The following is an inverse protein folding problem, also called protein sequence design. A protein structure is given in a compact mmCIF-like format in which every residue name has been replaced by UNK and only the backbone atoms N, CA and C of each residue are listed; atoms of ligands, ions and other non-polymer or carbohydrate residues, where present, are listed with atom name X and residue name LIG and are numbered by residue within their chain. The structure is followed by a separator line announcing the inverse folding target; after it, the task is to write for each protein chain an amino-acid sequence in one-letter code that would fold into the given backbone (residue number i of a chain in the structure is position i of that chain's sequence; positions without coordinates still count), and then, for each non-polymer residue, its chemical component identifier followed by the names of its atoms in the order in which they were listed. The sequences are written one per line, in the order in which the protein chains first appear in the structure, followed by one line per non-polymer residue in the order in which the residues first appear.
data_IF_176658960250
#
_entry.id   IF_176658960250
#
_cell.length_a   1.000
_cell.length_b   1.000
_cell.length_c   1.000
_cell.angle_alpha   90.00
_cell.angle_beta   90.00
_cell.angle_gamma   90.00
#
_symmetry.space_group_name_H-M   'P 1'
#
loop_
_entity.id
_entity.type
_entity.pdbx_description
1 polymer ?
#
# COMPACT_ATOMS: atom_id res chain seq x y z
N UNK A 1 10.27 -12.89 -34.09
CA UNK A 1 9.43 -13.08 -33.24
C UNK A 1 7.60 -13.01 -33.67
N UNK A 2 6.54 -13.66 -32.59
CA UNK A 2 5.55 -13.48 -33.57
C UNK A 2 4.67 -12.58 -32.88
N UNK A 3 3.70 -11.93 -33.58
CA UNK A 3 2.35 -11.23 -33.51
C UNK A 3 1.90 -11.33 -31.72
N UNK A 4 1.80 -10.27 -30.75
CA UNK A 4 1.39 -10.43 -30.04
C UNK A 4 0.31 -9.56 -29.53
N UNK A 5 -1.08 -10.30 -28.61
CA UNK A 5 -2.21 -9.99 -28.20
C UNK A 5 -1.87 -9.47 -26.64
N UNK A 6 -1.46 -8.06 -26.23
CA UNK A 6 -0.93 -8.43 -24.99
C UNK A 6 -2.76 -7.55 -24.20
N UNK A 7 -3.19 -7.50 -23.26
CA UNK A 7 -4.59 -7.44 -22.60
C UNK A 7 -3.72 -6.43 -21.45
N UNK A 8 -3.67 -4.98 -21.33
CA UNK A 8 -3.05 -3.95 -20.23
C UNK A 8 -4.62 -3.37 -19.34
N UNK A 9 -4.07 -3.95 -17.36
CA UNK A 9 -5.31 -3.69 -17.25
C UNK A 9 -4.49 -2.81 -16.18
N UNK A 10 -5.00 -1.30 -16.17
CA UNK A 10 -4.83 -0.33 -14.71
C UNK A 10 -5.89 0.58 -14.39
N UNK A 11 -6.03 0.90 -13.27
CA UNK A 11 -7.17 2.09 -12.99
C UNK A 11 -7.07 3.20 -13.24
N UNK A 12 -5.13 3.62 -13.31
CA UNK A 12 -5.19 4.72 -14.10
C UNK A 12 -5.29 5.05 -15.51
N UNK A 13 -6.26 5.93 -16.14
CA UNK A 13 -6.38 5.44 -17.11
C UNK A 13 -5.13 6.79 -18.02
N UNK A 14 -4.69 7.60 -17.87
CA UNK A 14 -3.60 8.52 -18.02
C UNK A 14 -2.14 7.13 -17.96
N UNK A 15 -1.96 6.65 -17.08
CA UNK A 15 -0.71 5.57 -16.65
C UNK A 15 -1.12 4.60 -18.17
N UNK A 16 -2.29 3.88 -17.87
CA UNK A 16 -2.70 3.12 -19.01
C UNK A 16 -2.36 3.36 -19.73
N UNK A 17 -3.20 4.56 -20.60
CA UNK A 17 -2.71 4.78 -22.37
C UNK A 17 -1.00 5.13 -22.51
N UNK A 18 -0.35 5.48 -21.64
CA UNK A 18 0.90 6.10 -22.12
C UNK A 18 1.81 4.87 -21.87
N UNK A 19 1.24 3.60 -20.87
CA UNK A 19 1.83 2.22 -21.08
C UNK A 19 1.49 1.63 -22.50
N UNK A 20 0.26 2.18 -23.07
CA UNK A 20 -0.16 1.17 -24.22
C UNK A 20 0.37 1.75 -25.59
N UNK A 21 0.66 2.80 -25.48
CA UNK A 21 1.79 4.06 -26.11
C UNK A 21 3.00 3.35 -26.49
N UNK A 22 3.52 3.62 -25.65
CA UNK A 22 4.64 2.75 -25.50
C UNK A 22 5.14 1.42 -25.72
N UNK A 23 4.16 0.58 -25.65
CA UNK A 23 4.11 -0.89 -25.73
C UNK A 23 3.92 -1.12 -27.29
N UNK A 24 3.00 -0.17 -28.03
CA UNK A 24 3.00 -0.07 -29.57
C UNK A 24 3.75 0.72 -30.11
N UNK A 25 4.49 1.52 -29.47
CA UNK A 25 5.96 1.53 -30.19
C UNK A 25 7.02 0.56 -30.27
N UNK A 26 7.63 -0.16 -29.33
CA UNK A 26 8.31 -1.21 -29.07
C UNK A 26 8.23 -2.28 -29.26
N UNK A 27 6.55 -2.74 -29.35
CA UNK A 27 6.20 -4.45 -30.04
C UNK A 27 6.72 -4.83 -31.41
N UNK A 28 6.55 -6.01 -31.50
CA UNK A 28 7.10 -5.82 -33.26
C UNK A 28 5.68 -5.68 -34.10
N UNK A 29 5.88 -5.54 -35.59
CA UNK A 29 4.71 -4.72 -36.17
C UNK A 29 3.62 -6.19 -36.10
N UNK A 30 2.30 -5.79 -36.22
CA UNK A 30 1.24 -5.72 -36.12
C UNK A 30 0.97 -6.93 -35.23
N UNK A 31 1.45 -6.43 -33.71
CA UNK A 31 0.68 -6.61 -32.20
C UNK A 31 0.40 -5.99 -31.80
N UNK A 32 -1.32 -6.29 -31.30
CA UNK A 32 -2.50 -5.88 -30.93
C UNK A 32 -2.54 -5.40 -29.57
N UNK A 33 -2.77 -4.54 -28.93
CA UNK A 33 -3.10 -3.98 -27.09
C UNK A 33 -4.71 -3.51 -26.87
N UNK A 34 -5.29 -4.48 -26.20
CA UNK A 34 -6.43 -4.12 -25.48
C UNK A 34 -6.08 -3.90 -24.37
N UNK A 35 -7.22 -3.04 -23.79
CA UNK A 35 -7.17 -2.45 -22.35
C UNK A 35 -8.38 -2.78 -21.62
N UNK A 36 -8.61 -2.46 -19.72
CA UNK A 36 -9.52 -2.48 -19.38
C UNK A 36 -9.06 -1.68 -18.09
N UNK A 37 -10.08 -0.57 -17.62
CA UNK A 37 -9.83 -0.03 -16.58
C UNK A 37 -9.73 -0.83 -15.09
N UNK A 38 -10.67 -1.44 -15.22
CA UNK A 38 -11.53 -2.88 -13.87
C UNK A 38 -11.34 -4.07 -14.40
N UNK A 39 -11.14 -4.74 -13.06
CA UNK A 39 -11.18 -6.20 -13.35
C UNK A 39 -12.49 -6.96 -14.35
N UNK A 40 -13.18 -6.01 -13.32
CA UNK A 40 -15.04 -6.52 -14.52
C UNK A 40 -15.00 -6.33 -15.48
N UNK A 41 -14.69 -5.19 -15.84
CA UNK A 41 -14.07 -4.73 -17.83
C UNK A 41 -13.38 -5.57 -18.43
N UNK A 42 -11.98 -6.07 -17.76
CA UNK A 42 -11.53 -7.03 -17.89
C UNK A 42 -11.33 -8.25 -18.45
N UNK A 43 -12.47 -8.95 -17.24
CA UNK A 43 -13.40 -10.08 -17.45
C UNK A 43 -14.58 -10.01 -19.08
N UNK A 44 -14.78 -9.07 -18.82
CA UNK A 44 -15.86 -8.90 -20.26
C UNK A 44 -15.29 -8.99 -21.65
N UNK A 45 -13.75 -8.49 -21.92
CA UNK A 45 -13.07 -8.04 -22.52
C UNK A 45 -12.30 -9.15 -22.84
N UNK A 46 -11.83 -10.16 -21.87
CA UNK A 46 -10.51 -11.04 -22.16
C UNK A 46 -10.75 -12.49 -23.10
N UNK A 47 -12.30 -12.46 -23.08
CA UNK A 47 -12.69 -13.94 -23.71
C UNK A 47 -12.97 -14.01 -24.92
N UNK A 48 -13.13 -12.41 -25.35
CA UNK A 48 -13.04 -11.85 -27.12
C UNK A 48 -12.12 -11.87 -28.16
N UNK A 49 -11.06 -10.90 -26.68
CA UNK A 49 -10.29 -10.68 -27.39
C UNK A 49 -8.33 -11.42 -26.94
N UNK A 50 -9.00 -12.72 -26.35
CA UNK A 50 -7.99 -13.81 -26.78
C UNK A 50 -6.54 -13.26 -26.29
N UNK A 51 -5.92 -12.92 -25.24
CA UNK A 51 -4.52 -12.46 -24.94
C UNK A 51 -3.61 -13.65 -25.47
N UNK A 52 -2.63 -13.15 -25.77
CA UNK A 52 -1.24 -13.67 -25.73
C UNK A 52 -0.42 -13.61 -24.45
N UNK A 53 -1.04 -12.57 -23.86
CA UNK A 53 0.04 -11.91 -22.54
C UNK A 53 -0.81 -11.01 -21.83
N UNK A 54 -0.80 -10.82 -20.36
CA UNK A 54 -1.98 -9.73 -19.52
C UNK A 54 -0.41 -8.83 -18.79
N UNK A 55 -1.04 -7.76 -18.50
CA UNK A 55 0.21 -6.82 -18.29
C UNK A 55 -0.60 -5.94 -17.37
N UNK A 56 -0.53 -6.02 -16.03
CA UNK A 56 -1.58 -6.14 -14.81
C UNK A 56 -1.06 -4.72 -13.70
N UNK A 57 -1.63 -3.71 -13.24
CA UNK A 57 -1.66 -3.32 -12.15
C UNK A 57 -1.63 -3.98 -11.10
N UNK A 58 -1.09 -4.50 -9.79
CA UNK A 58 -0.96 -5.99 -9.24
C UNK A 58 -1.77 -5.21 -8.12
N UNK A 59 -2.34 -4.28 -7.55
CA UNK A 59 -3.52 -3.85 -6.69
C UNK A 59 -4.31 -3.96 -7.36
N UNK A 60 -4.82 -4.46 -8.56
CA UNK A 60 -6.28 -4.28 -8.91
C UNK A 60 -6.26 -5.79 -9.18
N UNK A 61 -5.30 -6.98 -8.79
CA UNK A 61 -4.93 -8.64 -9.00
C UNK A 61 -5.75 -8.80 -7.50
N UNK A 62 -5.72 -8.16 -6.29
CA UNK A 62 -6.17 -8.14 -4.95
C UNK A 62 -7.42 -7.64 -4.89
N UNK A 63 -7.90 -7.23 -6.17
CA UNK A 63 -9.42 -6.81 -5.57
C UNK A 63 -10.41 -8.38 -6.15
N UNK A 64 -11.55 -8.62 -5.88
CA UNK A 64 -12.76 -9.43 -5.77
C UNK A 64 -13.41 -9.35 -6.85
N UNK A 65 -13.92 -10.36 -7.90
CA UNK A 65 -14.52 -10.45 -8.82
C UNK A 65 -15.22 -12.17 -8.64
N UNK A 66 -16.59 -11.64 -8.84
CA UNK A 66 -17.47 -12.68 -8.41
C UNK A 66 -17.20 -13.56 -7.28
N UNK A 67 -16.50 -12.92 -6.05
CA UNK A 67 -16.26 -13.66 -4.54
C UNK A 67 -14.76 -13.97 -4.61
N UNK A 68 -14.06 -13.94 -6.21
CA UNK A 68 -12.60 -14.59 -5.88
C UNK A 68 -11.63 -13.64 -6.22
N UNK A 69 -10.30 -13.22 -5.64
CA UNK A 69 -9.20 -12.39 -6.11
C UNK A 69 -9.43 -12.47 -7.69
N UNK A 70 -9.39 -11.53 -7.96
CA UNK A 70 -8.76 -11.10 -9.73
C UNK A 70 -7.52 -12.09 -10.50
N UNK A 71 -6.39 -11.58 -9.37
CA UNK A 71 -5.35 -12.27 -10.14
C UNK A 71 -4.73 -13.65 -9.84
N UNK A 72 -5.30 -14.47 -8.85
CA UNK A 72 -5.98 -16.02 -9.38
C UNK A 72 -7.03 -16.63 -9.92
N UNK A 73 -7.60 -15.90 -10.27
CA UNK A 73 -8.89 -16.12 -10.82
C UNK A 73 -8.35 -15.98 -12.33
N UNK A 74 -7.95 -15.30 -12.70
CA UNK A 74 -7.08 -14.86 -14.24
C UNK A 74 -5.73 -16.10 -14.62
N UNK A 75 -5.29 -16.20 -13.35
CA UNK A 75 -4.32 -17.63 -13.55
C UNK A 75 -4.97 -18.70 -13.56
N UNK A 76 -5.80 -19.12 -13.03
CA UNK A 76 -6.94 -19.92 -13.46
C UNK A 76 -7.41 -20.35 -14.67
N UNK A 77 -7.88 -18.82 -15.39
CA UNK A 77 -8.57 -19.34 -16.30
C UNK A 77 -7.46 -19.05 -17.26
N UNK A 78 -6.35 -18.72 -17.06
CA UNK A 78 -5.30 -18.71 -18.69
C UNK A 78 -3.79 -18.44 -18.03
N UNK A 79 -3.66 -20.43 -17.36
CA UNK A 79 -2.94 -21.12 -16.96
C UNK A 79 -1.64 -21.27 -17.86
N UNK A 80 -1.81 -20.91 -19.59
CA UNK A 80 -0.75 -20.87 -20.61
C UNK A 80 -0.20 -19.83 -20.79
N UNK A 81 -1.01 -18.54 -20.13
CA UNK A 81 -0.74 -16.92 -20.79
C UNK A 81 0.63 -16.49 -19.57
N UNK A 82 0.88 -15.98 -19.71
CA UNK A 82 2.44 -15.01 -18.97
C UNK A 82 1.37 -13.79 -18.84
N UNK A 83 1.05 -13.91 -17.01
CA UNK A 83 0.91 -12.61 -16.53
C UNK A 83 1.49 -12.00 -16.14
N UNK A 84 1.99 -10.78 -16.35
CA UNK A 84 3.24 -9.72 -16.06
C UNK A 84 2.75 -8.68 -15.18
N UNK A 85 2.87 -8.70 -13.78
CA UNK A 85 2.26 -7.70 -13.01
C UNK A 85 3.46 -6.54 -12.40
N UNK A 86 3.07 -5.26 -12.61
CA UNK A 86 3.50 -4.53 -11.67
C UNK A 86 3.07 -3.75 -10.99
N UNK A 87 3.78 -3.24 -9.82
CA UNK A 87 3.61 -2.26 -8.31
C UNK A 87 4.70 -1.12 -8.42
N UNK A 88 4.80 -0.14 -7.26
CA UNK A 88 5.45 0.37 -6.77
C UNK A 88 6.75 -0.08 -5.60
N UNK A 89 5.93 -1.31 -4.93
CA UNK A 89 6.55 -1.85 -3.88
C UNK A 89 8.00 -2.26 -4.62
N UNK A 90 9.14 -2.70 -3.80
CA UNK A 90 10.58 -3.68 -4.05
C UNK A 90 10.25 -5.13 -3.97
N UNK A 91 8.85 -5.28 -2.14
CA UNK A 91 9.02 -6.55 -1.57
C UNK A 91 7.48 -7.24 -1.74
N UNK A 92 7.46 -7.23 -3.56
CA UNK A 92 6.09 -7.95 -3.38
C UNK A 92 6.30 -9.34 -4.50
N UNK A 93 7.28 -9.12 -5.38
CA UNK A 93 7.62 -9.81 -6.38
C UNK A 93 7.75 -11.50 -5.97
N UNK A 94 8.05 -11.85 -4.70
CA UNK A 94 7.51 -13.43 -4.06
C UNK A 94 6.34 -13.30 -3.93
N UNK A 95 5.67 -12.32 -3.23
CA UNK A 95 4.28 -12.39 -3.17
C UNK A 95 3.04 -12.28 -4.60
N UNK A 96 3.85 -11.60 -5.62
CA UNK A 96 3.33 -11.62 -6.85
C UNK A 96 3.19 -12.87 -7.48
N UNK A 97 4.58 -13.84 -7.58
CA UNK A 97 4.53 -15.18 -8.08
C UNK A 97 3.71 -16.30 -7.20
N UNK A 98 4.16 -16.24 -5.70
CA UNK A 98 2.76 -16.86 -5.16
C UNK A 98 1.78 -16.93 -5.42
N UNK A 99 0.74 -15.76 -5.99
CA UNK A 99 -0.34 -15.83 -6.74
C UNK A 99 -0.58 -16.10 -7.98
N UNK A 100 0.46 -16.18 -8.68
CA UNK A 100 0.61 -16.85 -9.74
C UNK A 100 1.28 -16.09 -11.09
N UNK A 101 1.70 -14.90 -10.93
CA UNK A 101 1.86 -13.82 -11.80
C UNK A 101 3.20 -14.48 -11.98
N UNK A 102 3.56 -14.84 -13.66
CA UNK A 102 4.96 -14.64 -14.12
C UNK A 102 6.21 -14.46 -13.97
N UNK A 103 5.96 -12.77 -14.01
CA UNK A 103 6.70 -11.81 -13.56
C UNK A 103 6.10 -10.64 -12.81
N UNK A 104 6.98 -9.82 -11.99
CA UNK A 104 7.15 -8.75 -11.13
C UNK A 104 7.70 -7.92 -11.50
N UNK A 105 7.29 -6.67 -12.46
CA UNK A 105 8.00 -5.29 -12.37
C UNK A 105 7.59 -4.29 -11.38
N UNK A 106 8.33 -3.47 -11.00
CA UNK A 106 8.55 -2.27 -10.21
C UNK A 106 8.15 -1.41 -11.07
N UNK A 107 7.44 -0.64 -10.61
CA UNK A 107 6.57 0.34 -11.45
C UNK A 107 7.41 2.00 -11.08
N UNK A 108 8.21 2.65 -11.51
CA UNK A 108 8.82 3.99 -11.33
C UNK A 108 7.92 4.81 -9.90
N UNK A 109 8.66 5.76 -9.35
CA UNK A 109 7.88 6.71 -8.54
C UNK A 109 8.02 7.45 -9.18
N UNK A 110 6.97 8.73 -8.74
CA UNK A 110 7.03 10.74 -9.52
C UNK A 110 8.51 10.96 -9.52
N UNK A 111 9.15 11.32 -10.56
CA UNK A 111 10.24 11.74 -10.85
C UNK A 111 11.46 10.77 -10.90
N UNK A 112 11.08 9.64 -11.36
CA UNK A 112 12.59 8.56 -11.64
C UNK A 112 11.86 8.48 -12.90
N UNK A 113 12.91 7.56 -13.64
CA UNK A 113 12.84 7.33 -15.07
C UNK A 113 11.73 6.19 -15.58
N UNK A 114 11.43 6.41 -16.38
CA UNK A 114 10.22 5.40 -16.72
C UNK A 114 10.62 4.18 -17.62
N UNK A 115 11.85 4.85 -18.17
CA UNK A 115 12.46 3.37 -19.38
C UNK A 115 12.58 2.38 -18.85
N UNK A 116 13.61 2.20 -17.98
CA UNK A 116 13.96 0.85 -17.37
C UNK A 116 12.58 -0.17 -17.24
N UNK A 117 11.62 0.43 -16.77
CA UNK A 117 10.36 0.30 -16.61
C UNK A 117 9.42 -0.12 -17.82
N UNK A 118 9.71 0.19 -18.81
CA UNK A 118 8.98 0.00 -20.10
C UNK A 118 9.89 -0.78 -20.24
N UNK A 119 11.26 -1.14 -20.43
CA UNK A 119 12.27 -2.06 -20.96
C UNK A 119 11.73 -3.58 -20.18
N UNK A 120 12.22 -3.45 -18.77
CA UNK A 120 11.37 -4.58 -18.12
C UNK A 120 9.84 -5.30 -18.67
N UNK A 121 9.01 -4.27 -18.91
CA UNK A 121 7.87 -5.25 -19.55
C UNK A 121 7.93 -5.71 -20.90
N UNK A 122 8.29 -4.88 -21.55
CA UNK A 122 9.32 -5.93 -23.12
C UNK A 122 9.70 -6.70 -22.75
N UNK A 123 10.37 -6.92 -22.21
CA UNK A 123 11.82 -8.23 -21.90
C UNK A 123 11.15 -9.28 -21.28
N UNK A 124 9.68 -8.66 -20.44
CA UNK A 124 8.69 -9.71 -19.65
C UNK A 124 8.05 -10.67 -21.03
N UNK A 125 7.12 -9.72 -21.88
CA UNK A 125 6.55 -10.27 -22.81
C UNK A 125 7.41 -11.22 -23.49
N UNK A 126 8.58 -10.85 -24.14
CA UNK A 126 9.39 -11.05 -24.78
C UNK A 126 9.77 -12.67 -24.37
N UNK A 127 10.17 -12.32 -23.52
CA UNK A 127 10.53 -14.13 -22.43
C UNK A 127 9.75 -14.75 -22.25
N UNK A 128 8.39 -14.55 -21.58
CA UNK A 128 7.22 -15.08 -21.42
C UNK A 128 6.41 -16.00 -22.66
N UNK A 129 6.58 -15.32 -24.00
CA UNK A 129 5.86 -16.09 -25.22
C UNK A 129 6.95 -16.92 -25.73
N UNK A 130 8.43 -17.14 -25.76
CA UNK A 130 9.34 -17.89 -26.27
C UNK A 130 9.28 -19.06 -25.85
N UNK A 131 8.46 -19.61 -24.62
CA UNK A 131 9.17 -21.18 -23.72
C UNK A 131 7.62 -22.08 -24.82
N UNK A 132 8.53 -22.80 -25.63
CA UNK A 132 8.30 -24.30 -26.10
C UNK A 132 8.16 -25.77 -24.56
N UNK A 133 7.08 -25.20 -24.29
CA UNK A 133 6.46 -26.15 -23.27
C UNK A 133 6.90 -27.23 -22.86
N UNK A 134 7.69 -26.83 -21.33
CA UNK A 134 7.83 -27.73 -20.60
C UNK A 134 9.30 -27.27 -19.45
N UNK A 135 9.08 -26.55 -18.37
CA UNK A 135 9.97 -26.84 -17.50
C UNK A 135 9.59 -25.43 -16.62
N UNK A 136 8.60 -25.40 -15.51
CA UNK A 136 9.12 -25.12 -14.50
C UNK A 136 7.53 -24.85 -13.33
N UNK A 137 6.69 -25.66 -13.66
CA UNK A 137 5.91 -26.00 -12.80
C UNK A 137 5.66 -27.29 -11.62
N UNK A 138 7.09 -27.32 -11.07
CA UNK A 138 7.12 -28.34 -9.93
C UNK A 138 8.93 -28.39 -9.54
N UNK A 139 8.45 -27.50 -8.04
CA UNK A 139 9.70 -27.87 -7.38
C UNK A 139 9.10 -27.61 -6.24
N UNK A 140 8.60 -28.47 -4.98
CA UNK A 140 8.30 -28.48 -3.59
C UNK A 140 9.53 -28.09 -3.27
N UNK A 141 9.61 -27.00 -2.03
CA UNK A 141 11.11 -26.81 -1.31
C UNK A 141 12.07 -28.34 -0.71
N UNK A 142 13.05 -28.68 -0.95
CA UNK A 142 14.00 -29.56 -0.05
C UNK A 142 14.69 -28.68 0.72
N UNK A 143 14.99 -29.19 1.86
CA UNK A 143 15.92 -28.73 2.81
C UNK A 143 16.81 -28.21 2.40
N UNK A 144 17.81 -27.07 3.01
CA UNK A 144 18.85 -26.57 2.96
C UNK A 144 20.11 -27.04 3.09
N UNK A 145 21.16 -27.12 2.09
CA UNK A 145 22.65 -27.91 2.42
C UNK A 145 23.24 -27.51 3.66
N UNK A 146 23.84 -27.91 4.47
CA UNK A 146 24.97 -27.22 5.40
C UNK A 146 25.92 -26.76 4.53
N UNK A 147 26.36 -25.11 4.86
CA UNK A 147 27.50 -24.55 4.54
C UNK A 147 28.75 -24.96 5.18
N UNK A 148 29.70 -25.89 4.96
CA UNK A 148 31.06 -25.74 4.89
C UNK A 148 31.98 -24.62 5.19
N UNK A 149 32.95 -24.28 5.48
CA UNK A 149 33.56 -23.23 6.10
C UNK A 149 34.81 -23.00 4.83
N UNK A 150 34.80 -21.84 4.28
CA UNK A 150 35.69 -21.50 2.89
C UNK A 150 36.82 -20.65 3.87
N UNK A 151 38.06 -20.80 2.87
CA UNK A 151 39.41 -20.13 3.70
C UNK A 151 39.62 -18.67 2.92
N UNK A 152 40.40 -17.93 3.45
CA UNK A 152 40.41 -16.64 3.85
C UNK A 152 41.18 -16.23 2.50
N UNK A 153 40.81 -14.95 1.63
CA UNK A 153 41.41 -14.80 0.97
C UNK A 153 41.36 -13.30 0.63
N UNK A 154 42.80 -12.73 1.07
CA UNK A 154 43.27 -11.27 0.77
C UNK A 154 42.22 -10.19 0.48
N UNK A 155 42.27 -8.88 1.72
CA UNK A 155 41.87 -7.89 1.74
C UNK A 155 42.16 -6.99 0.30
N UNK A 156 41.20 -6.27 -0.15
CA UNK A 156 41.71 -5.34 -1.48
C UNK A 156 40.67 -4.87 -0.90
N UNK A 157 41.24 -3.04 -1.03
CA UNK A 157 41.18 -2.17 -0.41
C UNK A 157 39.75 -1.46 -1.06
N UNK A 158 38.27 -1.15 -0.46
CA UNK A 158 37.01 -0.73 -0.56
C UNK A 158 37.26 0.84 -0.69
N UNK A 159 36.98 1.69 -1.66
CA UNK A 159 37.26 3.30 -2.20
C UNK A 159 36.00 3.11 -1.21
N UNK A 160 35.95 4.38 -0.03
CA UNK A 160 34.96 4.95 0.65
C UNK A 160 33.79 5.03 -0.12
N UNK A 161 32.41 5.13 0.62
CA UNK A 161 31.66 5.27 -0.16
C UNK A 161 30.95 6.55 -0.19
N UNK A 162 30.60 7.09 -1.11
CA UNK A 162 30.06 9.07 -1.25
C UNK A 162 29.09 9.33 0.07
N UNK A 163 29.84 10.70 -0.01
CA UNK A 163 29.36 11.08 1.28
C UNK A 163 28.05 11.90 1.20
N UNK A 164 27.51 11.51 2.24
CA UNK A 164 25.86 11.85 2.49
C UNK A 164 25.53 13.44 2.01
N UNK A 165 25.06 13.89 1.01
CA UNK A 165 24.50 14.93 0.74
C UNK A 165 24.09 15.72 1.22
N UNK A 166 23.58 17.37 1.45
CA UNK A 166 23.17 17.67 2.63
C UNK A 166 21.93 17.36 3.19
N UNK A 167 21.62 16.78 4.13
CA UNK A 167 20.58 16.65 4.65
C UNK A 167 19.53 17.73 4.93
N UNK A 168 18.26 17.65 4.02
CA UNK A 168 17.36 17.74 3.71
C UNK A 168 16.42 18.21 5.67
N UNK A 169 16.91 19.60 5.95
CA UNK A 169 16.68 19.93 7.93
C UNK A 169 15.26 20.16 7.00
N UNK A 170 14.83 18.86 8.62
CA UNK A 170 13.56 18.88 8.35
C UNK A 170 12.66 19.98 8.84
N UNK A 171 11.71 20.73 8.00
CA UNK A 171 10.92 21.49 8.62
C UNK A 171 10.60 21.78 10.15
N UNK A 172 11.27 23.18 10.82
CA UNK A 172 10.60 23.19 11.95
C UNK A 172 9.13 23.25 11.97
N UNK A 173 8.48 22.28 12.32
CA UNK A 173 7.19 22.66 12.36
C UNK A 173 6.50 23.33 13.34
N UNK A 174 6.67 24.87 13.55
CA UNK A 174 5.36 25.24 14.38
C UNK A 174 4.39 25.04 15.23
N UNK A 175 3.96 23.72 15.66
CA UNK A 175 2.75 23.18 16.01
C UNK A 175 2.16 24.03 17.75
N UNK A 176 1.64 24.56 17.40
CA UNK A 176 1.19 24.85 19.09
C UNK A 176 0.81 23.31 19.86
N UNK A 177 1.88 23.55 20.92
CA UNK A 177 1.51 22.37 22.16
C UNK A 177 -0.32 22.12 22.31
N UNK A 178 -1.06 21.07 22.18
CA UNK A 178 -1.65 20.32 22.40
C UNK A 178 -2.38 21.62 23.72
N UNK A 179 -3.51 21.48 24.13
CA UNK A 179 -3.99 21.61 25.70
C UNK A 179 -4.14 20.08 26.60
N UNK A 180 -3.61 18.95 25.59
CA UNK A 180 -4.06 17.99 26.41
C UNK A 180 -2.70 16.79 26.17
N UNK A 181 -2.87 15.32 27.33
CA UNK A 181 -2.04 14.59 26.59
C UNK A 181 -2.78 13.83 25.93
N UNK A 182 -1.88 13.62 24.71
CA UNK A 182 -2.70 12.35 24.04
C UNK A 182 -2.68 11.35 24.19
N UNK A 183 -3.15 10.31 24.45
CA UNK A 183 -3.60 9.00 24.85
C UNK A 183 -3.65 8.31 23.65
N UNK A 184 -4.32 8.73 22.72
CA UNK A 184 -4.47 7.50 21.10
C UNK A 184 -4.34 8.07 19.91
N UNK A 185 -3.98 7.63 18.65
CA UNK A 185 -3.22 7.98 17.76
C UNK A 185 -4.19 6.91 16.78
N UNK A 186 -5.18 7.57 16.00
CA UNK A 186 -5.68 7.10 14.52
C UNK A 186 -5.08 7.75 13.40
N UNK A 187 -4.79 6.84 12.66
CA UNK A 187 -4.49 7.20 11.38
C UNK A 187 -5.24 6.65 10.28
N UNK A 188 -5.74 6.94 9.30
CA UNK A 188 -6.38 6.62 7.77
C UNK A 188 -5.71 6.25 6.38
N UNK A 189 -6.01 5.53 5.73
CA UNK A 189 -4.83 5.56 4.14
C UNK A 189 -5.56 4.71 3.39
N UNK A 190 -5.53 5.14 2.75
CA UNK A 190 -6.05 4.13 0.69
C UNK A 190 -5.06 3.82 -0.05
N UNK A 191 -5.34 4.17 -1.48
CA UNK A 191 -4.33 4.29 -2.46
C UNK A 191 -2.99 4.76 -2.37
N UNK A 192 -1.74 4.06 -2.16
CA UNK A 192 -0.38 4.65 -1.60
C UNK A 192 -0.54 4.99 -0.57
N UNK A 193 -1.19 4.13 0.57
CA UNK A 193 -1.55 4.47 1.80
C UNK A 193 -0.30 3.40 2.56
N UNK A 194 -0.30 2.70 1.71
CA UNK A 194 0.72 0.89 2.16
C UNK A 194 2.39 2.23 2.22
N UNK A 195 3.08 2.60 0.98
CA UNK A 195 3.84 3.47 0.69
C UNK A 195 3.99 4.51 1.73
N UNK A 196 3.10 5.13 2.46
CA UNK A 196 3.14 6.40 3.15
C UNK A 196 3.42 5.88 4.59
N UNK A 197 2.87 4.83 4.88
CA UNK A 197 2.40 4.24 6.44
C UNK A 197 4.42 3.21 6.49
N UNK A 198 5.00 3.15 5.06
CA UNK A 198 6.06 2.07 5.28
C UNK A 198 7.23 3.43 5.52
N UNK A 199 7.01 4.62 4.87
CA UNK A 199 7.70 6.03 5.13
C UNK A 199 7.34 6.17 6.35
N UNK A 200 6.32 6.56 6.68
CA UNK A 200 6.15 7.67 8.26
C UNK A 200 6.77 6.81 9.68
N UNK A 201 5.76 5.07 9.39
CA UNK A 201 6.17 4.25 11.05
C UNK A 201 7.72 3.95 11.41
N UNK A 202 8.36 3.98 10.38
CA UNK A 202 9.95 3.76 10.76
C UNK A 202 10.89 4.68 11.37
N UNK A 203 10.12 6.20 11.14
CA UNK A 203 10.68 7.23 11.15
C UNK A 203 10.41 7.61 12.80
N UNK A 204 8.89 7.28 13.39
CA UNK A 204 8.38 7.27 14.62
C UNK A 204 9.25 6.41 15.55
N UNK A 205 9.64 6.98 17.12
CA UNK A 205 10.39 6.96 17.91
C UNK A 205 9.59 6.69 19.43
N UNK A 206 9.55 5.45 20.14
CA UNK A 206 9.42 5.51 21.44
C UNK A 206 9.42 6.71 22.05
N UNK A 207 8.68 7.22 23.44
CA UNK A 207 8.23 6.98 24.10
C UNK A 207 6.24 7.57 22.65
N UNK A 208 5.52 6.73 22.82
CA UNK A 208 4.32 6.95 21.57
C UNK A 208 3.08 6.69 22.48
N UNK A 209 1.88 7.18 22.43
CA UNK A 209 0.59 6.68 22.60
C UNK A 209 0.61 5.48 21.59
N UNK A 210 -0.56 4.33 22.42
CA UNK A 210 -0.73 3.19 21.30
C UNK A 210 -1.66 4.30 19.80
N UNK A 211 -1.26 3.44 18.48
CA UNK A 211 -1.60 3.92 17.04
C UNK A 211 -2.83 2.66 16.36
N UNK A 212 -3.62 2.98 16.29
CA UNK A 212 -4.66 2.57 15.72
C UNK A 212 -4.88 2.82 13.75
N UNK A 213 -4.71 2.03 12.94
CA UNK A 213 -4.80 2.32 12.00
C UNK A 213 -6.15 1.44 10.96
N UNK A 214 -6.65 2.44 10.09
CA UNK A 214 -6.87 1.74 8.90
C UNK A 214 -6.31 2.10 7.57
N UNK A 215 -6.34 1.23 6.74
CA UNK A 215 -5.67 1.27 5.44
C UNK A 215 -6.53 0.14 4.88
N UNK A 216 -7.67 0.54 3.78
CA UNK A 216 -8.17 -0.55 2.57
C UNK A 216 -7.11 -1.21 2.06
N UNK A 217 -6.91 -2.26 2.81
CA UNK A 217 -6.10 -3.38 2.00
C UNK A 217 -7.07 -4.66 2.09
N UNK A 218 -6.68 -5.24 1.21
CA UNK A 218 -7.79 -6.85 1.27
C UNK A 218 -7.22 -7.47 2.51
N UNK A 219 -8.60 -8.57 3.15
CA UNK A 219 -7.95 -9.61 3.70
C UNK A 219 -6.55 -10.11 3.77
N UNK A 220 -5.74 -10.69 4.28
CA UNK A 220 -4.35 -11.77 4.38
C UNK A 220 -3.44 -10.35 4.21
N UNK A 221 -3.56 -9.71 2.98
CA UNK A 221 -2.92 -8.34 3.27
C UNK A 221 -2.00 -7.52 4.47
N UNK A 222 -3.22 -7.44 4.91
CA UNK A 222 -3.27 -6.52 6.30
C UNK A 222 -2.29 -7.44 7.70
N UNK A 223 -2.51 -8.50 7.82
CA UNK A 223 -1.60 -9.21 8.15
C UNK A 223 -0.61 -9.31 7.68
N UNK A 224 0.40 -9.86 6.67
CA UNK A 224 1.48 -9.64 5.61
C UNK A 224 1.99 -8.32 5.63
N UNK A 225 1.57 -6.81 6.04
CA UNK A 225 1.84 -5.62 5.91
C UNK A 225 2.38 -5.40 7.39
N UNK A 226 1.43 -5.79 8.61
CA UNK A 226 1.41 -5.58 9.88
C UNK A 226 2.39 -6.30 10.39
N UNK A 227 3.64 -7.66 9.98
CA UNK A 227 4.37 -8.28 9.82
C UNK A 227 5.85 -8.19 9.42
N UNK A 228 5.85 -7.13 7.73
CA UNK A 228 6.73 -6.95 7.46
C UNK A 228 7.05 -5.31 7.93
N UNK A 229 5.79 -4.45 8.51
CA UNK A 229 6.39 -3.09 9.16
C UNK A 229 7.11 -3.43 10.65
N UNK A 230 6.48 -4.34 11.32
CA UNK A 230 6.77 -5.05 12.57
C UNK A 230 8.45 -5.42 12.74
N UNK A 231 9.10 -5.58 11.47
CA UNK A 231 10.62 -6.07 10.96
C UNK A 231 11.22 -4.88 10.84
N UNK A 232 11.09 -3.81 10.79
CA UNK A 232 11.46 -2.95 10.30
C UNK A 232 11.21 -1.25 11.06
N UNK A 233 10.59 -1.21 11.88
CA UNK A 233 9.76 -0.03 12.86
C UNK A 233 10.36 -0.51 14.63
N UNK A 234 10.41 0.28 14.96
CA UNK A 234 10.86 0.95 16.97
C UNK A 234 9.44 0.35 17.39
N UNK A 235 8.53 0.53 16.87
CA UNK A 235 7.17 0.30 17.56
C UNK A 235 6.67 -1.49 17.23
N UNK A 236 6.12 -1.80 18.03
CA UNK A 236 5.32 -2.95 18.08
C UNK A 236 4.43 -3.12 16.67
N UNK A 237 4.56 -3.62 16.23
CA UNK A 237 3.35 -3.68 14.92
C UNK A 237 2.45 -5.09 14.43
N UNK A 238 1.53 -5.12 14.81
CA UNK A 238 0.78 -5.81 14.39
C UNK A 238 -0.77 -5.79 13.84
N UNK A 239 -1.64 -6.95 13.28
CA UNK A 239 -2.71 -6.95 13.10
C UNK A 239 -3.29 -7.09 14.02
N UNK A 240 -4.66 -6.17 14.06
CA UNK A 240 -5.46 -5.81 15.24
C UNK A 240 -6.22 -7.44 15.39
N UNK A 241 -6.42 -7.74 16.22
CA UNK A 241 -7.72 -8.89 16.82
C UNK A 241 -8.38 -7.86 17.57
N UNK A 242 -9.85 -8.68 17.44
CA UNK A 242 -11.32 -8.23 18.72
C UNK A 242 -10.58 -8.35 19.90
N UNK A 243 -10.80 -7.47 20.92
CA UNK A 243 -10.45 -7.62 22.38
C UNK A 243 -9.13 -6.95 22.95
N UNK A 244 -7.97 -6.56 21.50
CA UNK A 244 -6.79 -6.38 21.59
C UNK A 244 -7.04 -5.05 22.58
N UNK A 245 -6.36 -5.17 23.66
CA UNK A 245 -6.24 -3.50 24.34
C UNK A 245 -5.34 -2.41 23.93
N UNK A 246 -5.40 -1.65 23.51
CA UNK A 246 -4.13 -0.16 22.98
C UNK A 246 -3.15 -0.39 23.88
N UNK A 247 -2.38 -0.61 23.71
CA UNK A 247 -0.94 -0.29 24.72
C UNK A 247 -0.02 0.76 24.07
N UNK A 248 0.82 1.82 24.71
CA UNK A 248 1.48 2.52 24.32
C UNK A 248 2.98 2.05 23.13
N UNK A 249 3.40 2.39 22.33
CA UNK A 249 4.47 1.91 21.86
C UNK A 249 4.12 0.64 21.06
N UNK A 250 2.64 0.53 20.76
CA UNK A 250 1.66 -0.58 19.87
C UNK A 250 1.63 0.14 18.74
N UNK A 251 1.57 -0.36 17.63
CA UNK A 251 0.43 -0.08 16.31
C UNK A 251 -0.23 -1.05 16.28
N UNK A 252 -1.41 -0.95 15.46
CA UNK A 252 -2.77 -2.09 15.43
C UNK A 252 -2.84 -1.53 14.31
N UNK A 253 -3.05 -2.40 13.12
CA UNK A 253 -3.30 -2.23 12.10
C UNK A 253 -4.62 -3.09 11.78
N UNK A 254 -5.81 -2.74 11.10
CA UNK A 254 -7.24 -3.03 10.78
C UNK A 254 -7.01 -4.46 10.30
N UNK A 255 -7.56 -5.75 10.40
CA UNK A 255 -7.91 -6.50 9.38
C UNK A 255 -8.77 -6.31 8.42
N UNK A 256 -8.17 -6.82 6.92
CA UNK A 256 -9.02 -6.81 5.97
C UNK A 256 -10.06 -7.20 6.09
N UNK A 257 -11.07 -6.72 5.35
CA UNK A 257 -12.56 -7.80 5.49
C UNK A 257 -13.48 -7.19 7.11
N UNK A 258 -12.83 -6.84 7.43
CA UNK A 258 -13.63 -6.64 9.03
C UNK A 258 -13.43 -4.88 9.22
N UNK A 259 -14.44 -4.17 9.62
CA UNK A 259 -14.23 -2.91 10.59
C UNK A 259 -13.88 -3.05 11.91
N UNK A 260 -12.92 -2.04 12.20
CA UNK A 260 -12.05 -1.59 13.27
C UNK A 260 -12.68 -0.51 13.79
N UNK A 261 -12.81 -0.59 14.98
CA UNK A 261 -13.57 0.65 16.01
C UNK A 261 -13.00 0.46 17.47
N UNK A 262 -12.92 1.07 18.28
CA UNK A 262 -12.42 1.06 19.61
C UNK A 262 -13.13 1.65 20.51
N UNK A 263 -12.96 0.96 21.63
CA UNK A 263 -13.95 1.76 22.87
C UNK A 263 -13.09 1.65 24.16
N UNK A 264 -14.23 2.81 24.65
CA UNK A 264 -13.19 3.28 26.10
C UNK A 264 -13.92 1.95 27.26
N UNK A 265 -12.88 1.28 28.44
CA UNK A 265 -12.93 0.54 28.80
C UNK A 265 -12.09 0.95 30.33
N UNK A 266 -13.06 1.47 31.37
CA UNK A 266 -11.95 2.39 32.49
C UNK A 266 -10.79 3.46 31.80
N UNK A 267 -9.72 2.90 32.30
CA UNK A 267 -8.72 3.81 31.75
C UNK A 267 -8.31 3.59 30.32
N UNK A 268 -8.57 2.02 29.74
CA UNK A 268 -8.07 1.77 28.71
C UNK A 268 -8.83 1.60 27.57
N UNK A 269 -7.99 1.57 26.32
CA UNK A 269 -8.61 1.75 25.22
C UNK A 269 -8.67 0.02 24.25
N UNK A 270 -10.00 -0.65 23.62
CA UNK A 270 -10.08 -1.49 23.48
C UNK A 270 -10.53 -1.66 22.13
N UNK A 271 -9.94 -2.27 20.89
CA UNK A 271 -10.24 -2.33 20.02
C UNK A 271 -11.08 -3.36 19.95
N UNK A 272 -12.25 -3.66 18.56
CA UNK A 272 -13.28 -4.02 18.29
C UNK A 272 -13.09 -4.40 16.56
N UNK A 273 -13.14 -5.78 16.32
CA UNK A 273 -12.77 -6.09 14.87
C UNK A 273 -14.19 -6.69 14.57
N UNK A 274 -15.22 -6.16 13.83
CA UNK A 274 -16.42 -6.63 13.74
C UNK A 274 -16.91 -6.78 11.94
N UNK A 275 -17.06 -7.94 11.35
CA UNK A 275 -17.38 -7.89 10.00
C UNK A 275 -19.01 -6.65 10.13
N UNK A 276 -19.08 -6.47 8.84
CA UNK A 276 -20.15 -5.36 8.46
C UNK A 276 -20.25 -4.88 6.93
N UNK A 277 -21.33 -4.43 6.78
CA UNK A 277 -21.80 -3.98 5.25
C UNK A 277 -20.37 -3.07 4.81
N UNK A 278 -19.74 -2.87 3.92
CA UNK A 278 -18.83 -2.23 3.50
C UNK A 278 -19.74 -0.52 3.50
N UNK A 279 -18.88 0.19 4.37
CA UNK A 279 -19.03 2.12 4.42
C UNK A 279 -18.10 2.36 3.08
N UNK A 280 -18.98 3.53 2.55
CA UNK A 280 -17.53 3.90 1.19
C UNK A 280 -17.43 2.96 0.18
N UNK A 281 -17.88 1.62 0.34
CA UNK A 281 -17.51 0.87 -0.59
C UNK A 281 -16.65 -0.49 -0.28
N UNK A 282 -16.28 0.16 0.94
CA UNK A 282 -14.88 -0.20 2.09
C UNK A 282 -14.97 -0.99 3.09
N UNK A 283 -14.19 -2.01 3.24
CA UNK A 283 -14.03 -2.45 4.82
C UNK A 283 -12.89 -3.46 4.85
N UNK A 284 -12.02 -2.88 6.07
CA UNK A 284 -12.69 -2.08 7.04
C UNK A 284 -12.93 -0.53 6.16
N UNK A 285 -13.33 0.00 7.05
CA UNK A 285 -13.74 2.01 6.89
C UNK A 285 -12.99 2.85 8.03
N UNK A 286 -12.33 3.67 7.37
CA UNK A 286 -11.61 4.91 8.16
C UNK A 286 -12.79 5.63 9.22
N UNK A 287 -13.87 6.04 8.16
CA UNK A 287 -14.56 7.07 9.26
C UNK A 287 -15.42 5.84 10.11
N UNK A 288 -15.75 4.88 10.33
CA UNK A 288 -15.95 4.00 11.40
C UNK A 288 -14.84 4.12 12.40
N UNK A 289 -13.73 4.03 12.09
CA UNK A 289 -12.24 4.02 12.92
C UNK A 289 -12.35 5.67 13.42
N UNK A 290 -12.49 6.48 13.18
CA UNK A 290 -12.24 7.99 13.39
C UNK A 290 -13.75 8.56 14.70
N UNK A 291 -14.95 7.71 13.90
CA UNK A 291 -15.93 8.08 14.66
C UNK A 291 -15.76 7.28 15.88
N UNK A 292 -15.68 6.37 16.21
CA UNK A 292 -15.37 5.79 17.83
C UNK A 292 -14.10 6.48 18.40
N UNK A 293 -12.97 6.74 17.66
CA UNK A 293 -12.37 7.35 18.41
C UNK A 293 -12.86 8.71 19.29
N UNK A 294 -13.18 9.48 18.24
CA UNK A 294 -13.83 10.68 18.93
C UNK A 294 -14.97 10.39 19.81
N UNK A 295 -15.48 9.45 19.87
CA UNK A 295 -16.69 8.76 21.32
C UNK A 295 -15.54 8.53 22.42
N UNK A 296 -14.54 7.88 22.17
CA UNK A 296 -13.91 7.34 23.15
C UNK A 296 -12.85 8.03 24.03
N UNK A 297 -11.83 8.67 22.82
CA UNK A 297 -11.38 9.70 23.19
C UNK A 297 -10.79 11.17 23.55
N UNK A 298 -12.64 11.87 22.40
CA UNK A 298 -12.35 12.71 22.51
C UNK A 298 -11.05 13.70 22.16
N UNK A 299 -11.15 14.83 22.84
CA UNK A 299 -9.82 15.93 22.80
C UNK A 299 -8.32 14.96 23.17
N UNK A 300 -8.16 14.11 23.66
CA UNK A 300 -7.25 13.13 23.48
C UNK A 300 -6.75 12.24 22.53
N UNK A 301 -7.46 12.46 21.59
CA UNK A 301 -6.82 11.43 20.59
C UNK A 301 -6.12 12.54 19.20
N UNK A 302 -5.02 11.95 18.44
CA UNK A 302 -4.95 12.94 17.21
C UNK A 302 -4.89 11.72 16.21
N UNK A 303 -6.02 12.63 15.27
CA UNK A 303 -6.41 11.72 14.09
C UNK A 303 -5.35 12.55 12.63
N UNK A 304 -5.08 11.86 11.78
CA UNK A 304 -4.41 11.80 10.39
C UNK A 304 -5.15 10.88 9.87
N UNK A 305 -4.97 11.67 8.77
CA UNK A 305 -5.43 11.32 7.28
C UNK A 305 -4.42 11.42 6.39
N UNK A 306 -4.57 10.06 5.69
CA UNK A 306 -3.54 10.48 4.58
C UNK A 306 -3.73 10.14 3.11
N UNK A 307 -2.72 9.85 2.02
CA UNK A 307 -3.65 9.21 0.67
C UNK A 307 -4.24 8.32 -0.13
N UNK A 308 -5.43 8.50 -0.56
CA UNK A 308 -5.95 7.70 -0.72
C UNK A 308 -7.38 8.54 -1.81
N UNK A 309 -8.11 7.35 -2.10
CA UNK A 309 -9.24 7.72 -3.18
C UNK A 309 -10.79 7.99 -2.59
N UNK A 310 -10.99 8.63 -2.58
CA UNK A 310 -12.65 8.93 -2.34
C UNK A 310 -12.59 9.96 -1.31
N UNK A 311 -13.59 9.83 -0.64
CA UNK A 311 -13.78 10.63 1.15
C UNK A 311 -13.53 10.15 2.56
N UNK A 312 -13.87 8.33 2.40
CA UNK A 312 -13.81 7.93 3.60
C UNK A 312 -12.76 8.51 4.60
N UNK A 313 -13.42 8.62 5.80
CA UNK A 313 -12.21 9.18 6.81
C UNK A 313 -12.52 10.78 7.14
N UNK A 314 -13.12 11.11 5.92
CA UNK A 314 -13.07 12.74 6.14
C UNK A 314 -14.30 13.47 7.40
N UNK A 315 -15.49 12.14 7.18
CA UNK A 315 -16.75 13.02 8.59
C UNK A 315 -15.92 12.35 9.43
N UNK A 316 -15.11 11.33 10.08
CA UNK A 316 -14.90 10.91 11.12
C UNK A 316 -13.64 11.40 11.51
N UNK A 317 -12.97 12.47 10.81
CA UNK A 317 -12.09 13.33 11.22
C UNK A 317 -12.38 15.13 11.70
N UNK A 318 -13.80 15.21 11.20
CA UNK A 318 -14.37 16.66 11.24
C UNK A 318 -14.90 16.21 12.62
N UNK A 319 -15.24 15.04 12.63
CA UNK A 319 -15.73 14.81 14.50
C UNK A 319 -14.78 14.51 15.50
N UNK A 320 -14.04 14.43 15.07
CA UNK A 320 -12.62 14.25 15.83
C UNK A 320 -12.21 15.08 16.25
N UNK A 321 -11.80 16.14 15.63
CA UNK A 321 -11.84 17.93 15.49
C UNK A 321 -12.65 18.70 16.51
N UNK A 322 -14.00 18.39 15.94
CA UNK A 322 -15.02 19.00 16.30
C UNK A 322 -15.02 18.57 17.90
N UNK A 323 -14.55 17.48 18.49
CA UNK A 323 -14.46 16.90 20.11
C UNK A 323 -13.16 17.38 20.11
N UNK A 324 -12.53 18.77 19.56
CA UNK A 324 -10.95 18.76 20.39
C UNK A 324 -9.48 18.23 20.25
N UNK A 325 -9.99 16.96 19.25
CA UNK A 325 -8.41 16.53 19.12
C UNK A 325 -7.93 17.58 17.90
N UNK A 326 -6.22 17.26 17.86
CA UNK A 326 -5.62 18.01 16.89
C UNK A 326 -6.00 16.85 15.69
N UNK A 327 -5.69 17.30 14.52
CA UNK A 327 -6.25 16.43 13.04
C UNK A 327 -4.44 17.02 11.86
N UNK A 328 -3.91 16.34 11.36
CA UNK A 328 -3.42 15.85 10.32
C UNK A 328 -3.92 15.66 9.17
N UNK A 329 -3.63 16.21 7.83
CA UNK A 329 -3.44 16.12 6.84
C UNK A 329 -2.45 15.91 5.61
N UNK A 330 -2.25 14.83 5.27
CA UNK A 330 -1.23 14.53 4.12
C UNK A 330 -1.24 15.37 3.13
N UNK A 331 0.06 16.65 2.45
CA UNK A 331 -0.66 17.57 1.39
C UNK A 331 -0.61 16.86 -0.06
N UNK A 332 -1.05 17.73 -0.89
CA UNK A 332 -1.75 17.68 -2.27
C UNK A 332 0.29 17.22 -3.08
N UNK A 333 0.81 17.77 -2.34
CA UNK A 333 2.23 17.38 -3.14
C UNK A 333 3.09 16.28 -3.04
N UNK A 334 2.99 15.42 -1.52
CA UNK A 334 3.24 14.21 -1.57
C UNK A 334 2.17 13.29 -1.19
N UNK A 335 0.85 13.18 -1.57
CA UNK A 335 0.02 12.26 -1.88
C UNK A 335 0.19 11.73 -3.11
N UNK A 336 -0.24 10.63 -3.00
CA UNK A 336 -0.23 9.75 -4.47
C UNK A 336 -1.36 9.83 -5.56
N UNK A 337 -2.45 10.03 -4.13
CA UNK A 337 -3.53 10.09 -4.15
C UNK A 337 -4.38 11.34 -3.64
N UNK A 338 -4.50 12.69 -4.27
CA UNK A 338 -4.95 13.51 -2.89
C UNK A 338 -6.60 13.62 -3.38
N UNK A 339 -7.29 12.47 -2.52
CA UNK A 339 -8.26 12.52 -2.73
C UNK A 339 -9.19 12.29 -1.02
N UNK A 340 -9.14 11.29 -0.07
CA UNK A 340 -9.29 11.60 1.22
C UNK A 340 -8.87 12.61 1.72
N UNK A 341 -7.67 13.03 2.02
CA UNK A 341 -7.07 14.34 2.58
C UNK A 341 -7.67 15.42 1.88
N UNK A 342 -7.86 15.18 0.56
CA UNK A 342 -8.54 16.44 0.09
C UNK A 342 -10.28 16.83 0.63
N UNK A 343 -10.72 15.90 0.45
CA UNK A 343 -12.44 16.06 1.34
C UNK A 343 -12.17 16.41 2.78
N UNK A 344 -10.99 15.94 3.10
CA UNK A 344 -10.74 16.15 4.31
C UNK A 344 -10.60 17.71 5.17
N UNK A 345 -10.13 18.16 4.16
CA UNK A 345 -8.92 19.22 4.59
C UNK A 345 -10.01 20.43 3.65
N UNK A 346 -10.81 19.81 2.82
CA UNK A 346 -12.31 21.40 2.26
C UNK A 346 -13.30 21.55 2.87
N UNK A 347 -13.68 20.31 3.60
CA UNK A 347 -14.73 20.47 4.93
C UNK A 347 -14.39 20.84 6.37
N UNK A 348 -13.02 21.37 6.55
CA UNK A 348 -12.56 21.45 7.40
C UNK A 348 -12.24 20.96 8.69
N UNK A 349 -11.97 19.58 8.25
CA UNK A 349 -11.82 18.17 9.14
C UNK A 349 -10.48 18.47 9.42
N UNK A 350 -9.11 18.80 8.33
CA UNK A 350 -7.95 18.74 8.60
C UNK A 350 -7.01 20.48 9.01
N UNK A 351 -6.83 20.09 10.27
CA UNK A 351 -5.73 21.14 11.49
C UNK A 351 -4.72 21.81 10.81
N UNK A 352 -3.81 21.00 10.33
CA UNK A 352 -2.20 20.91 9.76
C UNK A 352 -2.36 20.13 8.72
N UNK A 353 -2.25 20.83 7.50
CA UNK A 353 -1.93 20.05 6.05
C UNK A 353 -0.19 19.85 6.26
N UNK A 354 0.12 18.45 5.98
CA UNK A 354 1.92 18.82 6.12
C UNK A 354 2.47 17.52 4.99
N UNK A 355 3.57 17.67 4.25
CA UNK A 355 3.88 17.09 3.75
C UNK A 355 4.39 15.65 4.26
N UNK A 356 4.61 14.50 3.44
CA UNK A 356 4.37 13.24 4.04
C UNK A 356 5.75 12.66 5.40
N UNK A 357 6.65 13.36 4.90
CA UNK A 357 8.10 13.45 5.37
C UNK A 357 7.77 14.00 6.90
N UNK A 358 7.25 15.32 6.66
CA UNK A 358 7.15 15.93 8.09
C UNK A 358 5.93 15.43 9.10
N UNK A 359 5.21 14.45 9.05
CA UNK A 359 4.02 14.02 9.36
C UNK A 359 4.95 13.05 10.85
N UNK A 360 5.38 12.21 10.76
CA UNK A 360 6.43 11.71 11.95
C UNK A 360 6.65 12.76 13.21
N UNK A 361 7.37 14.03 12.32
CA UNK A 361 7.78 15.20 13.21
C UNK A 361 6.87 15.50 14.01
N UNK A 362 5.65 15.65 13.49
CA UNK A 362 4.08 16.51 13.88
C UNK A 362 3.99 15.75 14.78
N UNK A 363 3.32 14.30 14.30
CA UNK A 363 3.19 13.05 15.31
C UNK A 363 4.31 13.20 17.25
N UNK A 364 5.22 13.25 16.85
CA UNK A 364 5.56 12.93 18.13
C UNK A 364 5.92 14.30 18.72
N UNK A 365 5.61 15.71 18.10
CA UNK A 365 5.88 16.95 18.68
C UNK A 365 4.30 17.16 19.40
N UNK A 366 3.34 16.52 18.87
CA UNK A 366 1.88 16.30 19.13
C UNK A 366 1.18 15.46 20.79
N UNK A 367 2.13 14.25 20.23
CA UNK A 367 1.74 12.72 21.37
C UNK A 367 2.62 13.06 22.95
N UNK A 368 3.66 14.31 22.92
CA UNK A 368 4.49 14.26 24.15
C UNK A 368 3.73 15.42 24.74
#
# INVERSE_FOLDING_TARGET
MGTLRVFVIDNSIAFQNALVQELNHRLPSGSVIDNATSPVEAQKKLTAFKPTAIVMNLALGAMLVNQEKFLPSLVKQYPDIPIIVYGISNNVSSTARYLGASEYIKKPLAGELMQPFYDGIVNALENGTSSDGSAARSANPSPAPRVAPRPDVHRAAAAAPPKPGPSAVAPVINLPAGNGTIDLIAIGASTGGTEALSAILPALKPPLPGIVIVQHIPPMFSRLFSERLNGICALTIKEAADGDVVKPNHVYIAPGGKHMSVTRQGSSYVIQCKAGPPLHSVCPAVDILFDSVADAAGRNALGVILTGIGKDGAAGLLKMRNNGSPTIGQDAATSTVYGMPKVAFDIGAVQHQLPLLGIPTAIQQIAK
#
